data_IF_769656645031
#
_entry.id   IF_769656645031
#
_cell.length_a   1.000
_cell.length_b   1.000
_cell.length_c   1.000
_cell.angle_alpha   90.00
_cell.angle_beta   90.00
_cell.angle_gamma   90.00
#
_symmetry.space_group_name_H-M   'P 1'
#
loop_
_entity.id
_entity.type
_entity.pdbx_description
1 polymer ?
#
# COMPACT_ATOMS: atom_id res chain seq x y z
N UNK A 1 16.11 9.52 18.27
CA UNK A 1 16.14 8.59 17.48
C UNK A 1 17.37 7.87 16.20
N UNK A 2 18.09 7.60 16.48
CA UNK A 2 19.38 6.89 16.39
C UNK A 2 18.96 6.60 14.76
N UNK A 3 20.01 7.05 13.79
CA UNK A 3 19.91 7.01 12.57
C UNK A 3 20.27 5.08 12.34
N UNK A 4 19.11 4.79 12.11
CA UNK A 4 18.96 3.37 11.69
C UNK A 4 19.53 3.28 10.02
N UNK A 5 20.51 2.36 9.98
CA UNK A 5 21.08 2.38 8.66
C UNK A 5 19.87 2.33 7.38
N UNK A 6 19.66 2.90 6.24
CA UNK A 6 18.79 3.06 5.93
C UNK A 6 19.13 2.15 4.56
N UNK A 7 18.50 0.54 3.95
CA UNK A 7 19.07 -0.04 3.09
C UNK A 7 18.86 0.73 1.94
N UNK A 8 20.45 0.73 1.17
CA UNK A 8 20.34 1.22 -0.11
C UNK A 8 19.88 0.51 -0.88
N UNK A 9 19.04 1.01 -2.04
CA UNK A 9 18.92 0.41 -3.35
C UNK A 9 19.41 1.31 -4.77
N UNK A 10 20.01 0.19 -5.47
CA UNK A 10 20.71 0.60 -6.64
C UNK A 10 19.46 0.19 -7.86
N UNK A 11 19.72 1.20 -8.74
CA UNK A 11 18.79 0.92 -9.99
C UNK A 11 19.36 0.80 -11.52
N UNK A 12 18.74 0.54 -12.14
CA UNK A 12 19.51 0.35 -13.41
C UNK A 12 18.97 1.36 -14.42
N UNK A 13 19.49 1.19 -15.62
CA UNK A 13 19.20 2.67 -16.71
C UNK A 13 17.45 2.39 -16.87
N UNK A 14 16.95 2.08 -16.62
CA UNK A 14 15.32 1.91 -16.22
C UNK A 14 14.63 2.36 -15.18
N UNK A 15 15.44 2.82 -14.48
CA UNK A 15 15.28 3.50 -12.86
C UNK A 15 14.32 1.84 -11.77
N UNK A 16 14.51 1.03 -12.42
CA UNK A 16 14.06 -0.54 -11.69
C UNK A 16 14.87 -0.62 -10.56
N UNK A 17 14.87 -1.19 -9.48
CA UNK A 17 15.86 -1.85 -8.79
C UNK A 17 16.77 -3.12 -8.99
N UNK A 18 17.78 -2.84 -9.08
CA UNK A 18 18.62 -4.39 -9.35
C UNK A 18 19.59 -4.91 -8.67
N UNK A 19 19.36 -4.32 -7.33
CA UNK A 19 20.07 -5.47 -5.92
C UNK A 19 19.67 -6.39 -5.83
N UNK A 20 19.37 -7.23 -5.83
CA UNK A 20 18.27 -8.61 -5.64
C UNK A 20 18.09 -8.55 -4.36
N UNK A 21 19.16 -8.46 -2.90
CA UNK A 21 18.57 -8.57 -1.74
C UNK A 21 17.55 -7.96 -1.46
N UNK A 22 18.23 -6.84 -1.66
CA UNK A 22 17.57 -5.68 -1.27
C UNK A 22 16.26 -4.98 -1.95
N UNK A 23 16.31 -5.05 -3.13
CA UNK A 23 15.19 -5.08 -4.65
C UNK A 23 14.00 -6.01 -3.60
N UNK A 24 14.48 -7.66 -3.98
CA UNK A 24 13.50 -8.23 -2.72
C UNK A 24 12.74 -7.62 -1.44
N UNK A 25 13.94 -6.95 -0.75
CA UNK A 25 13.41 -6.78 0.47
C UNK A 25 12.06 -5.46 0.36
N UNK A 26 12.65 -4.78 -0.32
CA UNK A 26 12.08 -3.66 -0.96
C UNK A 26 10.88 -3.72 -1.46
N UNK A 27 10.35 -4.95 -2.15
CA UNK A 27 9.32 -5.61 -2.95
C UNK A 27 8.57 -5.56 -1.68
N UNK A 28 8.89 -6.56 -0.82
CA UNK A 28 8.08 -7.19 0.40
C UNK A 28 7.56 -6.35 1.18
N UNK A 29 8.38 -5.07 1.72
CA UNK A 29 8.14 -4.20 2.33
C UNK A 29 6.74 -2.96 1.61
N UNK A 30 6.67 -2.63 0.51
CA UNK A 30 5.92 -2.12 -0.31
C UNK A 30 4.63 -2.72 -0.56
N UNK A 31 4.60 -4.27 -0.90
CA UNK A 31 3.31 -5.32 -0.02
C UNK A 31 2.68 -4.66 1.47
N UNK A 32 3.97 -4.72 2.77
CA UNK A 32 3.21 -4.22 3.47
C UNK A 32 2.76 -3.00 4.11
N UNK A 33 3.42 -1.94 3.23
CA UNK A 33 2.54 -0.76 3.14
C UNK A 33 1.44 -0.82 2.38
N UNK A 34 1.02 -1.17 1.13
CA UNK A 34 -0.13 -1.43 0.44
C UNK A 34 -1.10 -2.30 0.99
N UNK A 35 -0.69 -3.16 2.29
CA UNK A 35 -2.03 -3.52 2.51
C UNK A 35 -2.07 -2.84 4.59
N UNK A 36 -1.87 -1.99 4.70
CA UNK A 36 -1.82 -1.62 5.78
C UNK A 36 -2.95 -0.11 5.88
N UNK A 37 -4.08 -0.29 6.88
CA UNK A 37 -5.22 0.32 6.22
C UNK A 37 -5.17 1.60 6.87
N UNK A 38 -4.47 2.38 7.59
CA UNK A 38 -4.29 3.76 7.74
C UNK A 38 -3.26 4.76 6.76
N UNK A 39 -2.25 3.93 6.17
CA UNK A 39 -1.65 4.35 4.83
C UNK A 39 -2.27 4.12 3.76
N UNK A 40 -2.94 2.97 3.19
CA UNK A 40 -3.54 2.67 2.03
C UNK A 40 -4.80 2.26 2.17
N UNK A 41 -5.67 3.29 2.55
CA UNK A 41 -7.24 2.95 2.73
C UNK A 41 -7.80 2.44 1.72
N UNK A 42 -8.90 1.24 1.61
CA UNK A 42 -9.40 0.38 0.83
C UNK A 42 -10.70 1.59 0.91
N UNK A 43 -11.16 2.57 0.83
CA UNK A 43 -12.62 3.19 0.64
C UNK A 43 -12.42 3.62 -0.67
N UNK A 44 -11.40 4.12 -1.36
CA UNK A 44 -10.76 4.74 -2.44
C UNK A 44 -11.27 3.77 -3.49
N UNK A 45 -12.20 3.36 -4.80
CA UNK A 45 -12.76 2.92 -5.81
C UNK A 45 -11.05 2.86 -6.72
N UNK A 46 -10.52 4.05 -6.84
CA UNK A 46 -8.86 4.08 -8.29
C UNK A 46 -8.20 4.27 -7.28
N UNK A 47 -7.21 3.78 -7.69
CA UNK A 47 -5.67 4.08 -7.53
C UNK A 47 -5.35 5.98 -7.87
N UNK A 48 -6.16 6.29 -8.89
CA UNK A 48 -5.73 7.40 -9.61
C UNK A 48 -6.60 8.43 -8.94
N UNK A 49 -7.73 8.06 -7.92
CA UNK A 49 -8.21 9.50 -7.22
C UNK A 49 -7.02 10.67 -6.19
N UNK A 50 -7.53 11.70 -6.79
CA UNK A 50 -7.09 12.80 -6.02
C UNK A 50 -6.68 12.98 -4.25
N UNK A 51 -7.85 12.67 -4.29
CA UNK A 51 -8.09 12.29 -2.28
C UNK A 51 -7.04 11.07 -1.98
N UNK A 52 -6.62 10.44 -2.52
CA UNK A 52 -5.10 9.54 -2.17
C UNK A 52 -3.83 10.08 -2.29
N UNK A 53 -3.69 11.48 -2.84
CA UNK A 53 -2.27 11.88 -2.85
C UNK A 53 -2.19 12.14 -1.47
N UNK A 54 -2.29 12.57 -0.72
CA UNK A 54 -1.77 12.40 1.07
C UNK A 54 -1.65 11.63 1.29
N UNK A 55 -2.30 10.18 1.28
CA UNK A 55 -1.55 8.87 1.48
C UNK A 55 -0.64 8.37 0.97
N UNK A 56 -0.55 8.12 -0.61
CA UNK A 56 0.61 8.46 -1.13
C UNK A 56 1.96 9.04 -0.90
N UNK A 57 1.62 10.27 -0.51
CA UNK A 57 3.14 10.76 0.06
C UNK A 57 3.17 9.90 1.50
N UNK A 58 2.47 10.15 2.27
CA UNK A 58 2.75 9.41 3.23
C UNK A 58 3.70 7.58 3.27
N UNK A 59 2.99 7.10 2.06
CA UNK A 59 3.18 5.89 2.05
C UNK A 59 5.02 5.95 1.75
N UNK A 60 4.96 6.89 0.68
CA UNK A 60 6.39 7.22 0.05
C UNK A 60 7.21 7.61 1.35
N UNK A 61 6.88 8.46 2.12
CA UNK A 61 7.43 8.97 3.49
C UNK A 61 7.66 8.01 4.49
N UNK A 62 7.18 6.67 4.55
CA UNK A 62 7.34 5.56 5.04
C UNK A 62 8.51 4.73 4.47
N UNK A 63 8.58 4.50 3.40
CA UNK A 63 9.55 3.97 2.28
C UNK A 63 10.76 4.44 2.68
N UNK A 64 10.67 5.74 2.40
CA UNK A 64 12.16 6.61 2.59
C UNK A 64 12.75 6.67 3.99
N UNK A 65 12.08 6.52 4.97
CA UNK A 65 12.26 6.25 6.42
C UNK A 65 12.90 4.40 6.67
N UNK A 66 13.11 3.62 5.80
CA UNK A 66 13.62 2.59 5.68
C UNK A 66 14.75 2.25 4.65
N UNK A 67 14.37 2.95 3.78
CA UNK A 67 14.85 2.40 2.12
C UNK A 67 15.93 3.94 2.03
N UNK A 68 17.12 3.60 1.14
CA UNK A 68 17.35 4.75 0.55
C UNK A 68 17.90 4.87 -0.90
N UNK A 69 17.64 5.76 -1.46
CA UNK A 69 17.16 5.43 -3.35
C UNK A 69 17.07 6.42 -3.79
N UNK A 70 17.21 6.29 -5.55
CA UNK A 70 17.59 8.28 -5.62
C UNK A 70 16.39 8.60 -6.24
N UNK A 71 15.74 10.02 -6.51
CA UNK A 71 14.59 10.40 -6.51
C UNK A 71 13.83 10.20 -7.78
N UNK A 72 14.68 10.06 -8.46
CA UNK A 72 13.74 9.27 -9.98
C UNK A 72 13.33 7.74 -9.52
N UNK A 73 13.18 7.06 -8.70
CA UNK A 73 12.78 5.67 -8.66
C UNK A 73 11.11 5.67 -8.13
N UNK A 74 10.76 6.73 -7.25
CA UNK A 74 9.92 7.70 -6.43
C UNK A 74 8.54 7.27 -7.22
N UNK A 75 8.38 7.40 -8.50
CA UNK A 75 7.22 6.88 -9.48
C UNK A 75 7.34 5.47 -9.77
N UNK A 76 8.18 5.17 -9.59
CA UNK A 76 8.26 3.63 -9.75
C UNK A 76 7.60 2.73 -8.67
N UNK A 77 7.98 3.26 -7.58
CA UNK A 77 7.43 3.02 -6.08
C UNK A 77 5.91 3.14 -6.14
N UNK A 78 5.81 4.21 -6.43
CA UNK A 78 3.98 4.37 -6.22
C UNK A 78 3.52 3.79 -7.38
N UNK A 79 3.98 3.55 -8.21
CA UNK A 79 3.38 2.57 -9.27
C UNK A 79 3.10 1.04 -8.44
N UNK A 80 4.25 0.68 -8.11
CA UNK A 80 4.26 -0.59 -7.64
C UNK A 80 3.31 -0.84 -6.35
N UNK A 81 3.11 0.44 -5.64
CA UNK A 81 2.26 0.40 -4.57
C UNK A 81 0.71 0.10 -5.06
N UNK A 82 0.36 0.89 -5.80
CA UNK A 82 -1.05 1.20 -6.53
C UNK A 82 -0.72 -0.28 -7.06
N UNK A 83 -0.41 -0.93 -7.77
CA UNK A 83 -0.48 -2.85 -8.28
C UNK A 83 -0.92 -3.79 -7.12
N UNK A 84 0.22 -3.40 -5.87
CA UNK A 84 -0.05 -4.14 -4.78
C UNK A 84 -1.25 -3.24 -3.95
N UNK A 85 -1.80 -2.57 -3.53
CA UNK A 85 -2.87 -2.39 -2.97
C UNK A 85 -4.25 -2.93 -4.27
N UNK A 86 -4.28 -2.44 -5.41
CA UNK A 86 -5.30 -3.19 -6.09
C UNK A 86 -5.52 -4.35 -6.26
N UNK A 87 -4.39 -5.48 -5.93
CA UNK A 87 -4.21 -6.67 -5.63
C UNK A 87 -4.60 -7.43 -4.47
N UNK A 88 -4.68 -6.21 -3.46
CA UNK A 88 -4.97 -6.79 -1.84
C UNK A 88 -6.88 -6.43 -1.85
N UNK A 89 -7.11 -5.42 -2.67
CA UNK A 89 -8.30 -5.33 -2.71
C UNK A 89 -8.98 -6.42 -3.68
N UNK A 90 -8.61 -6.89 -4.56
CA UNK A 90 -9.02 -8.11 -5.35
C UNK A 90 -9.13 -9.19 -4.57
N UNK A 91 -8.09 -9.32 -3.63
CA UNK A 91 -8.03 -10.97 -2.29
C UNK A 91 -9.23 -10.44 -1.37
N UNK A 92 -9.13 -9.13 -0.69
CA UNK A 92 -10.39 -9.25 0.19
C UNK A 92 -11.96 -9.13 -0.06
N UNK A 93 -11.97 -8.64 -2.07
CA UNK A 93 -13.00 -9.36 -2.29
C UNK A 93 -12.94 -10.28 -2.56
N UNK A 94 -12.22 -11.44 -3.15
CA UNK A 94 -12.31 -12.64 -3.21
C UNK A 94 -12.90 -13.05 -1.94
N UNK A 95 -12.25 -13.02 -1.12
CA UNK A 95 -12.43 -13.64 0.35
C UNK A 95 -13.63 -13.33 1.17
N UNK A 96 -14.03 -12.03 1.72
CA UNK A 96 -15.58 -11.81 1.96
C UNK A 96 -15.88 -11.18 1.45
N UNK A 97 -16.26 -11.17 0.84
CA UNK A 97 -17.28 -10.67 -0.71
C UNK A 97 -18.60 -11.31 0.09
N UNK A 98 -19.67 -10.53 0.90
CA UNK A 98 -21.02 -10.88 1.01
C UNK A 98 -22.05 -9.90 0.35
N UNK A 99 -22.65 -11.33 -0.86
CA UNK A 99 -23.76 -10.82 -1.91
C UNK A 99 -25.37 -10.70 -1.24
N UNK A 100 -25.03 -10.57 0.15
CA UNK A 100 -26.88 -10.42 0.65
C UNK A 100 -26.87 -8.86 0.27
N UNK A 101 -28.30 -8.52 -0.11
CA UNK A 101 -28.43 -7.21 0.52
C UNK A 101 -27.87 -6.16 1.23
N UNK A 102 -27.70 -4.67 1.09
CA UNK A 102 -27.03 -4.07 2.31
C UNK A 102 -27.69 -3.87 3.09
N UNK A 103 -29.31 -4.12 2.95
CA UNK A 103 -30.22 -3.60 4.31
C UNK A 103 -30.09 -5.42 5.36
N UNK A 104 -29.87 -6.50 4.49
CA UNK A 104 -30.01 -7.88 5.63
C UNK A 104 -28.21 -7.55 6.23
N UNK A 105 -27.17 -7.27 5.46
CA UNK A 105 -25.92 -7.13 6.27
C UNK A 105 -26.18 -5.82 7.68
N UNK A 106 -26.76 -5.01 7.48
CA UNK A 106 -26.80 -3.89 8.66
C UNK A 106 -27.99 -4.63 9.59
N UNK A 107 -28.92 -5.17 9.66
CA UNK A 107 -29.42 -5.82 9.91
C UNK A 107 -28.64 -7.31 11.07
N UNK A 108 -27.73 -7.66 10.54
CA UNK A 108 -26.89 -8.53 11.44
C UNK A 108 -25.58 -7.84 11.79
N UNK A 109 -25.59 -6.42 12.68
CA UNK A 109 -24.82 -6.10 13.14
C UNK A 109 -23.92 -6.76 14.23
N UNK A 110 -22.62 -7.09 13.75
CA UNK A 110 -21.73 -8.25 14.80
C UNK A 110 -22.11 -7.06 16.72
N UNK A 111 -21.96 -8.01 17.38
CA UNK A 111 -21.63 -7.56 19.07
C UNK A 111 -20.65 -6.59 18.72
N UNK A 112 -20.77 -5.24 19.29
CA UNK A 112 -19.81 -4.07 19.60
C UNK A 112 -19.71 -3.37 18.58
N UNK A 113 -20.09 -3.34 17.35
CA UNK A 113 -20.69 -1.96 17.05
C UNK A 113 -22.00 -0.89 16.71
N UNK A 114 -21.70 -0.17 16.92
CA UNK A 114 -23.24 1.09 17.45
C UNK A 114 -23.76 0.71 15.98
N UNK A 115 -24.66 0.31 15.98
CA UNK A 115 -26.24 0.56 15.20
C UNK A 115 -26.15 2.28 14.69
N UNK A 116 -26.31 2.52 13.79
CA UNK A 116 -25.73 3.99 12.83
C UNK A 116 -27.87 4.56 12.83
#
# INVERSE_FOLDING_TARGET
MTPGTRVHIEVNENMVPCNIPESILLGSYLGVVARDPILAPISFSDWRNKGLEPFKKRMLAEVEAKFEFPTNIKHWILQSLGVKWRNFKTSLKAEHWDSRPVEEIMEAVPAGVDSV
#
